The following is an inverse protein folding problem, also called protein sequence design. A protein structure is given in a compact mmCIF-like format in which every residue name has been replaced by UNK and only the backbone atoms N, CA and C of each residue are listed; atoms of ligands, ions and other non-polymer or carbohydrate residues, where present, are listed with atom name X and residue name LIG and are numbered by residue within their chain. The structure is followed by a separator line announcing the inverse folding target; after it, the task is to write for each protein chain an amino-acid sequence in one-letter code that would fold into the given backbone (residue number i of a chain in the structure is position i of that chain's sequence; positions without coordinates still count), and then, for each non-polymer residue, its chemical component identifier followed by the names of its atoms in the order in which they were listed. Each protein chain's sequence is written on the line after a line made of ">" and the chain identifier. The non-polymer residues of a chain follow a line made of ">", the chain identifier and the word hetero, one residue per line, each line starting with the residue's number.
data_IF_570647313356
#
_entry.id   IF_570647313356
#
_cell.length_a   1.000
_cell.length_b   1.000
_cell.length_c   1.000
_cell.angle_alpha   90.00
_cell.angle_beta   90.00
_cell.angle_gamma   90.00
#
_symmetry.space_group_name_H-M   'P 1'
#
loop_
_entity.id
_entity.type
_entity.pdbx_description
1 polymer ?
#
# COMPACT_ATOMS: atom_id res chain seq x y z
N UNK A 1 -2.78 -8.50 -7.58
CA UNK A 1 -3.97 -7.68 -7.05
C UNK A 1 -4.63 -8.97 -7.66
N UNK A 2 -6.19 -9.08 -7.91
CA UNK A 2 -7.10 -9.85 -8.14
C UNK A 2 -8.20 -9.60 -8.87
N UNK A 3 -9.47 -10.11 -9.44
CA UNK A 3 -10.09 -10.00 -9.79
C UNK A 3 -11.36 -9.53 -8.51
N UNK A 4 -11.34 -10.14 -7.94
CA UNK A 4 -12.29 -10.46 -6.61
C UNK A 4 -11.86 -9.16 -5.64
N UNK A 5 -10.56 -8.73 -5.87
CA UNK A 5 -10.39 -7.47 -5.09
C UNK A 5 -10.81 -6.23 -6.24
N UNK A 6 -10.70 -6.55 -6.71
CA UNK A 6 -10.79 -5.12 -8.00
C UNK A 6 -12.70 -5.35 -7.96
N UNK A 7 -13.27 -6.27 -8.03
CA UNK A 7 -14.78 -6.49 -8.05
C UNK A 7 -15.47 -5.27 -7.05
N UNK A 8 -14.40 -5.07 -5.69
CA UNK A 8 -14.65 -4.05 -5.11
C UNK A 8 -15.10 -2.94 -5.32
N UNK A 9 -13.93 -2.34 -6.07
CA UNK A 9 -13.72 -1.11 -6.88
C UNK A 9 -15.05 -0.81 -7.98
N UNK A 10 -15.46 -1.67 -8.61
CA UNK A 10 -16.44 -2.16 -9.27
C UNK A 10 -18.28 -1.91 -8.67
N UNK A 11 -18.27 -2.54 -7.19
CA UNK A 11 -19.35 -1.99 -6.48
C UNK A 11 -19.25 -0.80 -5.91
N UNK A 12 -18.24 0.04 -6.12
CA UNK A 12 -18.12 1.45 -4.97
C UNK A 12 -18.75 2.13 -6.24
N UNK A 13 -18.09 2.12 -7.51
CA UNK A 13 -18.47 2.59 -8.60
C UNK A 13 -19.55 2.79 -8.90
N UNK A 14 -20.93 1.77 -8.29
CA UNK A 14 -21.93 1.76 -8.38
C UNK A 14 -23.10 2.55 -7.72
N UNK A 15 -22.11 3.17 -6.73
CA UNK A 15 -22.98 4.25 -5.64
C UNK A 15 -22.19 5.54 -5.73
N UNK A 16 -20.86 5.90 -5.92
CA UNK A 16 -19.67 6.64 -6.22
C UNK A 16 -19.35 6.73 -7.30
N UNK A 17 -20.00 6.83 -8.22
CA UNK A 17 -19.51 7.42 -9.75
C UNK A 17 -18.06 7.73 -10.32
N UNK A 18 -17.19 7.67 -11.07
CA UNK A 18 -16.04 8.23 -10.69
C UNK A 18 -15.94 9.56 -11.35
N UNK A 19 -16.73 10.17 -12.43
CA UNK A 19 -17.15 11.52 -12.60
C UNK A 19 -18.41 11.93 -11.73
N UNK A 20 -17.86 13.36 -11.49
CA UNK A 20 -18.78 14.08 -10.60
C UNK A 20 -20.09 14.23 -11.04
N UNK A 21 -20.09 14.48 -12.49
CA UNK A 21 -21.39 14.67 -13.07
C UNK A 21 -22.65 13.44 -13.56
N UNK A 22 -21.90 11.91 -13.32
CA UNK A 22 -22.51 10.88 -13.25
C UNK A 22 -23.13 10.44 -12.64
N UNK A 23 -24.97 10.47 -12.14
CA UNK A 23 -25.48 10.19 -11.07
C UNK A 23 -25.17 8.23 -10.70
N UNK A 24 -25.11 8.09 -9.27
CA UNK A 24 -25.01 6.59 -9.08
C UNK A 24 -26.22 6.31 -9.13
N UNK A 25 -25.61 4.44 -9.46
CA UNK A 25 -26.53 3.44 -10.21
C UNK A 25 -27.70 2.86 -8.92
N UNK A 26 -26.79 3.29 -7.54
CA UNK A 26 -27.43 2.65 -6.52
C UNK A 26 -27.25 3.76 -5.33
N UNK A 27 -28.36 3.84 -4.71
CA UNK A 27 -27.96 4.49 -3.22
C UNK A 27 -27.10 4.03 -2.46
N UNK A 28 -26.28 5.10 -1.82
CA UNK A 28 -25.40 4.58 -1.50
C UNK A 28 -25.35 4.13 0.08
N UNK A 29 -27.11 4.79 0.81
CA UNK A 29 -27.24 5.17 1.99
C UNK A 29 -27.96 3.11 2.52
N UNK A 30 -28.45 2.59 1.71
CA UNK A 30 -28.95 1.57 1.43
C UNK A 30 -28.17 0.42 1.64
N UNK A 31 -27.03 0.28 0.99
CA UNK A 31 -25.93 -0.60 0.97
C UNK A 31 -25.43 -0.86 2.66
N UNK A 32 -25.60 -2.38 2.79
CA UNK A 32 -25.57 -2.72 3.97
C UNK A 32 -23.44 -2.37 3.89
N UNK A 33 -23.01 -2.56 3.22
CA UNK A 33 -21.61 -2.44 3.02
C UNK A 33 -21.21 -1.16 3.65
N UNK A 34 -21.86 -0.60 3.39
CA UNK A 34 -21.76 1.20 3.55
C UNK A 34 -22.37 1.75 4.76
N UNK A 35 -23.57 1.29 4.93
CA UNK A 35 -24.79 1.64 6.33
C UNK A 35 -23.55 1.46 7.60
N UNK A 36 -22.81 0.53 7.90
CA UNK A 36 -22.17 0.57 9.04
C UNK A 36 -20.93 1.46 9.33
N UNK A 37 -20.36 2.04 7.99
CA UNK A 37 -19.90 3.58 8.36
C UNK A 37 -20.81 4.72 8.01
N UNK A 38 -21.88 4.97 7.93
CA UNK A 38 -23.19 5.93 8.36
C UNK A 38 -24.03 5.17 8.95
N UNK A 39 -24.41 5.01 9.90
CA UNK A 39 -25.38 4.84 10.60
C UNK A 39 -26.55 5.90 10.39
N UNK A 40 -27.94 4.93 10.17
CA UNK A 40 -29.11 6.12 9.87
C UNK A 40 -28.78 6.65 8.92
N UNK A 41 -27.99 6.49 8.34
CA UNK A 41 -28.12 7.47 6.79
C UNK A 41 -27.56 8.70 6.88
N UNK A 42 -26.74 8.79 8.24
CA UNK A 42 -25.62 9.78 8.41
C UNK A 42 -24.82 10.61 7.60
N UNK A 43 -24.51 9.77 6.25
CA UNK A 43 -23.11 10.52 4.92
C UNK A 43 -23.98 11.43 4.14
N UNK A 44 -24.69 12.44 4.48
CA UNK A 44 -25.20 13.34 4.06
C UNK A 44 -23.72 14.44 2.71
N UNK A 45 -23.03 14.31 3.19
CA UNK A 45 -21.69 14.95 2.24
C UNK A 45 -20.87 13.70 1.25
N UNK A 46 -20.59 14.62 -0.03
CA UNK A 46 -19.33 13.38 -1.29
C UNK A 46 -18.64 12.97 -0.14
N UNK A 47 -17.81 14.24 0.91
CA UNK A 47 -16.62 13.59 1.63
C UNK A 47 -17.19 12.67 2.37
N UNK A 48 -18.44 13.01 2.79
CA UNK A 48 -18.42 11.20 4.11
C UNK A 48 -18.97 10.10 3.53
N UNK A 49 -19.41 10.40 2.23
CA UNK A 49 -19.92 8.84 1.63
C UNK A 49 -18.31 8.32 0.89
N UNK A 50 -17.44 8.94 0.54
CA UNK A 50 -15.65 8.60 0.17
C UNK A 50 -15.68 8.07 1.35
N UNK A 51 -14.93 8.84 2.50
CA UNK A 51 -14.67 8.41 3.83
C UNK A 51 -15.13 6.90 4.54
N UNK A 52 -16.19 7.16 3.90
CA UNK A 52 -17.41 5.89 4.20
C UNK A 52 -16.74 4.30 2.95
N UNK A 53 -17.10 4.89 1.98
CA UNK A 53 -16.14 4.06 1.07
C UNK A 53 -15.15 3.51 1.32
N UNK A 54 -13.89 4.66 1.53
CA UNK A 54 -12.46 4.37 1.53
C UNK A 54 -12.05 3.37 3.05
N UNK A 55 -13.11 3.62 4.36
CA UNK A 55 -13.32 2.83 5.56
C UNK A 55 -13.64 1.45 5.08
N UNK A 56 -14.26 1.44 4.15
CA UNK A 56 -14.82 -0.25 3.65
C UNK A 56 -14.05 -0.84 2.78
N UNK A 57 -13.11 -0.38 2.01
CA UNK A 57 -12.14 -0.77 1.50
C UNK A 57 -11.19 -1.22 2.41
N UNK A 58 -10.73 -0.51 2.97
CA UNK A 58 -9.84 -0.72 4.13
C UNK A 58 -9.67 -1.69 4.99
N UNK A 59 -10.98 -1.75 5.34
CA UNK A 59 -11.35 -3.01 6.16
C UNK A 59 -12.07 -4.13 5.25
N UNK A 60 -11.73 -4.50 4.01
CA UNK A 60 -11.49 -5.36 3.10
C UNK A 60 -10.15 -5.82 2.32
N UNK A 61 -9.25 -4.59 2.54
CA UNK A 61 -7.50 -4.69 3.01
C UNK A 61 -6.78 -5.36 3.65
N UNK A 62 -7.48 -5.27 5.06
CA UNK A 62 -6.83 -5.05 6.08
C UNK A 62 -7.49 -7.39 6.46
N UNK A 63 -8.67 -7.17 6.11
CA UNK A 63 -9.40 -8.28 6.60
C UNK A 63 -8.35 -9.56 5.55
N UNK A 64 -8.45 -9.29 4.47
CA UNK A 64 -7.63 -10.10 3.67
C UNK A 64 -6.16 -10.36 3.75
N UNK A 65 -5.22 -9.20 4.53
CA UNK A 65 -4.00 -9.34 5.26
C UNK A 65 -4.09 -10.10 6.40
N UNK A 66 -4.92 -10.14 7.41
CA UNK A 66 -5.01 -10.75 8.60
C UNK A 66 -5.68 -12.80 8.14
N UNK A 67 -6.16 -12.35 7.45
CA UNK A 67 -6.88 -14.21 7.15
C UNK A 67 -5.60 -14.84 6.27
N UNK A 68 -4.60 -14.03 5.58
CA UNK A 68 -4.03 -14.72 4.81
C UNK A 68 -4.56 -15.19 3.73
N UNK A 69 -5.45 -14.67 3.34
CA UNK A 69 -6.06 -14.90 1.95
C UNK A 69 -5.76 -14.42 0.42
N UNK A 70 -4.58 -13.69 0.75
CA UNK A 70 -4.00 -13.05 -0.47
C UNK A 70 -2.75 -12.95 -0.04
N UNK A 71 -2.12 -13.03 -0.99
CA UNK A 71 -0.15 -12.65 -0.86
C UNK A 71 -0.20 -11.14 -0.64
N UNK A 72 1.32 -11.30 0.02
CA UNK A 72 1.48 -9.74 0.73
C UNK A 72 1.85 -8.65 -0.29
N UNK A 73 2.06 -9.18 -1.61
CA UNK A 73 2.06 -7.97 -2.86
C UNK A 73 1.07 -7.93 -2.96
N UNK A 74 -0.13 -8.66 -3.75
CA UNK A 74 -1.70 -8.66 -3.69
C UNK A 74 -2.11 -7.77 -2.75
N UNK A 75 -1.80 -7.32 -1.45
CA UNK A 75 -2.72 -6.58 -0.52
C UNK A 75 -1.79 -4.99 -0.83
N UNK A 76 -0.87 -4.91 -1.27
CA UNK A 76 0.25 -4.02 -1.35
C UNK A 76 -0.45 -3.39 -2.30
N UNK A 77 -1.05 -4.22 -3.70
CA UNK A 77 -1.30 -3.44 -4.31
C UNK A 77 -2.68 -2.95 -4.70
N UNK A 78 -3.82 -3.96 -4.14
CA UNK A 78 -4.85 -3.45 -3.53
C UNK A 78 -4.59 -2.07 -2.82
N UNK A 79 -3.97 -2.25 -1.52
CA UNK A 79 -3.71 -0.91 -1.08
C UNK A 79 -3.15 0.66 -1.63
N UNK A 80 -2.21 0.43 -2.68
CA UNK A 80 -1.79 1.61 -3.63
C UNK A 80 -3.06 2.14 -4.48
N UNK A 81 -4.18 0.76 -5.18
CA UNK A 81 -5.62 1.24 -5.73
C UNK A 81 -6.52 2.01 -4.74
N UNK A 82 -6.42 1.46 -3.75
CA UNK A 82 -7.38 2.01 -2.44
C UNK A 82 -7.55 3.65 -2.30
N UNK A 83 -6.01 3.71 -1.98
CA UNK A 83 -5.09 5.14 -1.48
C UNK A 83 -5.25 6.12 -2.97
N UNK A 84 -5.61 5.57 -4.01
CA UNK A 84 -5.19 5.82 -5.28
C UNK A 84 -6.52 6.78 -5.66
N UNK A 85 -7.62 5.59 -5.27
CA UNK A 85 -9.00 5.71 -5.77
C UNK A 85 -9.58 7.07 -4.70
N UNK A 86 -8.79 6.77 -3.02
CA UNK A 86 -9.55 7.88 -2.01
C UNK A 86 -8.65 9.32 -2.72
N UNK A 87 -7.58 9.51 -2.95
CA UNK A 87 -6.80 10.78 -3.78
C UNK A 87 -7.87 11.19 -4.68
N UNK A 88 -8.29 10.47 -5.58
CA UNK A 88 -8.76 11.06 -6.63
C UNK A 88 -10.15 11.46 -6.58
N UNK A 89 -10.99 10.99 -5.31
CA UNK A 89 -11.98 11.50 -5.28
C UNK A 89 -12.07 12.59 -4.49
N UNK A 90 -10.75 12.76 -3.27
CA UNK A 90 -10.44 13.87 -2.69
C UNK A 90 -10.33 15.35 -3.72
N UNK A 91 -9.20 14.47 -4.14
CA UNK A 91 -9.08 15.92 -5.40
C UNK A 91 -9.98 16.59 -6.38
N UNK A 92 -11.20 15.77 -6.69
CA UNK A 92 -11.67 16.57 -7.14
C UNK A 92 -13.17 17.22 -6.40
N UNK A 93 -13.22 16.70 -5.03
CA UNK A 93 -14.32 17.17 -3.70
C UNK A 93 -13.30 19.03 -3.09
N UNK A 94 -12.36 18.82 -2.92
CA UNK A 94 -11.47 19.44 -2.11
C UNK A 94 -10.86 20.28 -2.71
N UNK A 95 -9.82 20.01 -3.49
CA UNK A 95 -8.57 20.44 -3.87
C UNK A 95 -7.13 20.97 -2.78
N UNK A 96 -7.47 19.64 -2.32
CA UNK A 96 -6.53 19.29 -1.35
C UNK A 96 -4.85 19.18 -1.63
N UNK A 97 -4.78 19.47 -2.91
CA UNK A 97 -3.46 19.60 -3.50
C UNK A 97 -2.33 19.46 -2.93
N UNK A 98 -1.64 20.04 -1.68
CA UNK A 98 -0.62 20.04 -1.26
C UNK A 98 -0.78 19.73 0.36
N UNK A 99 -1.83 18.64 0.46
CA UNK A 99 -2.28 17.64 1.65
C UNK A 99 -1.92 16.42 1.94
N UNK A 100 -1.07 15.69 2.11
CA UNK A 100 -0.84 14.60 1.95
C UNK A 100 -1.65 13.59 2.66
N UNK A 101 -1.99 12.44 2.12
CA UNK A 101 -3.01 11.25 2.25
C UNK A 101 -2.88 11.24 3.84
N UNK A 102 -1.79 11.10 4.45
CA UNK A 102 -1.73 11.01 6.08
C UNK A 102 -2.34 11.60 6.48
N UNK A 103 -2.27 13.07 6.40
CA UNK A 103 -2.52 14.57 7.37
C UNK A 103 -3.82 13.72 7.37
N UNK A 104 -4.57 14.18 5.78
CA UNK A 104 -5.98 14.29 5.89
C UNK A 104 -7.03 12.37 6.79
N UNK A 105 -5.83 12.13 6.56
CA UNK A 105 -6.78 10.55 7.12
C UNK A 105 -6.68 10.93 8.70
N UNK A 106 -5.52 11.41 8.97
CA UNK A 106 -5.38 12.02 10.55
C UNK A 106 -6.04 12.73 11.21
N UNK A 107 -6.26 13.95 10.53
CA UNK A 107 -7.03 15.06 10.48
C UNK A 107 -8.99 14.66 10.65
N UNK A 108 -9.36 14.25 9.36
CA UNK A 108 -10.68 13.84 8.62
C UNK A 108 -11.09 12.51 8.77
N UNK A 109 -10.65 11.82 8.83
CA UNK A 109 -10.71 10.11 8.78
C UNK A 109 -10.71 9.49 10.55
N UNK A 110 -9.78 10.08 11.06
CA UNK A 110 -9.13 9.00 12.44
C UNK A 110 -10.31 9.96 13.84
N UNK A 111 -10.39 11.48 13.01
CA UNK A 111 -11.37 12.11 14.12
C UNK A 111 -12.72 11.96 13.98
N UNK A 112 -13.21 11.33 12.52
CA UNK A 112 -15.11 11.27 12.55
C UNK A 112 -14.97 10.11 13.63
N UNK A 113 -16.36 10.46 13.32
CA UNK A 113 -17.35 9.40 14.18
C UNK A 113 -17.58 7.72 13.11
N UNK A 114 -16.83 7.74 11.98
CA UNK A 114 -17.20 6.74 11.14
C UNK A 114 -15.89 6.23 11.36
N UNK A 115 -14.74 6.60 11.91
CA UNK A 115 -13.95 5.25 12.43
C UNK A 115 -13.90 4.53 13.43
N UNK A 116 -14.63 5.46 14.75
CA UNK A 116 -15.02 4.97 15.69
C UNK A 116 -16.12 3.94 15.32
N UNK A 117 -16.65 3.95 14.17
CA UNK A 117 -17.98 2.76 13.96
C UNK A 117 -17.13 1.21 13.20
N UNK A 118 -16.04 2.04 12.48
CA UNK A 118 -14.92 1.39 11.84
C UNK A 118 -14.38 0.44 13.33
N UNK A 119 -13.88 1.11 13.97
CA UNK A 119 -13.00 0.79 15.65
C UNK A 119 -13.94 -0.28 16.13
N UNK A 120 -15.05 0.39 16.58
CA UNK A 120 -15.89 -0.22 17.89
C UNK A 120 -16.62 -1.79 17.96
N UNK A 121 -16.23 -2.67 16.69
CA UNK A 121 -16.66 -3.94 17.03
C UNK A 121 -15.60 -4.34 17.98
N UNK A 122 -14.55 -3.98 18.67
CA UNK A 122 -14.07 -4.17 20.36
C UNK A 122 -12.64 -4.48 19.65
N UNK A 123 -12.65 -5.47 18.75
CA UNK A 123 -10.92 -6.46 18.55
C UNK A 123 -10.69 -6.88 17.30
N UNK A 124 -11.31 -6.34 15.96
CA UNK A 124 -11.38 -7.03 14.99
C UNK A 124 -10.00 -6.66 14.22
N UNK A 125 -9.59 -5.53 14.20
CA UNK A 125 -8.29 -5.26 13.91
C UNK A 125 -7.14 -5.08 14.74
N UNK A 126 -6.82 -5.72 15.54
CA UNK A 126 -6.05 -5.48 16.42
C UNK A 126 -4.31 -5.65 15.32
N UNK A 127 -3.71 -4.52 15.31
CA UNK A 127 -2.71 -4.44 14.92
C UNK A 127 -2.84 -3.78 13.45
N UNK A 128 -4.01 -3.26 13.27
CA UNK A 128 -3.99 -2.10 12.28
C UNK A 128 -3.15 -0.89 12.29
N UNK A 129 -2.84 -0.44 13.06
CA UNK A 129 -1.99 0.73 13.67
C UNK A 129 -0.60 -0.19 12.62
N UNK A 130 -0.08 -1.09 12.87
CA UNK A 130 0.84 -1.71 12.53
C UNK A 130 0.55 -2.02 11.17
N UNK A 131 -0.01 -2.04 10.39
CA UNK A 131 -0.78 -2.39 9.01
C UNK A 131 -0.33 -1.17 8.51
N UNK A 132 -1.06 -0.37 8.71
CA UNK A 132 -1.00 1.10 8.27
C UNK A 132 0.75 1.87 8.41
N UNK A 133 1.55 1.41 9.11
CA UNK A 133 2.71 1.92 9.27
C UNK A 133 3.68 1.51 8.77
N UNK A 134 3.61 -0.07 7.80
CA UNK A 134 4.44 -0.52 7.59
C UNK A 134 4.34 0.18 5.84
N UNK A 135 3.18 0.53 5.77
CA UNK A 135 2.33 1.23 4.65
C UNK A 135 2.49 2.93 4.12
N UNK A 136 3.25 3.14 5.46
CA UNK A 136 3.12 4.86 5.43
C UNK A 136 3.82 5.65 4.50
N UNK A 137 4.71 5.07 4.14
CA UNK A 137 5.45 5.69 2.87
C UNK A 137 4.55 6.23 1.72
N UNK A 138 3.61 4.89 1.31
CA UNK A 138 2.36 5.61 0.29
C UNK A 138 1.45 6.66 1.02
N UNK A 139 1.26 6.61 2.48
CA UNK A 139 0.42 7.42 2.99
C UNK A 139 0.89 8.95 2.88
N UNK A 140 2.33 9.10 3.18
CA UNK A 140 2.89 10.59 3.09
C UNK A 140 3.39 11.16 1.43
N UNK A 141 2.24 10.83 0.46
CA UNK A 141 2.12 11.20 -0.80
C UNK A 141 0.90 12.44 -0.82
N UNK A 142 1.35 13.40 -1.64
CA UNK A 142 0.23 14.99 -1.70
C UNK A 142 -0.84 13.69 -2.86
N UNK A 143 -2.26 14.38 -2.10
CA UNK A 143 -3.49 13.79 -2.92
C UNK A 143 -3.32 13.89 -4.58
N UNK A 144 -2.80 14.88 -4.66
CA UNK A 144 -2.91 15.13 -6.22
C UNK A 144 -1.94 14.42 -6.67
N UNK A 145 -0.21 14.41 -6.28
CA UNK A 145 0.04 12.83 -6.97
C UNK A 145 -0.30 11.95 -7.03
N UNK A 146 -1.10 11.56 -5.71
CA UNK A 146 -1.31 9.97 -5.88
C UNK A 146 -2.50 9.45 -7.10
N UNK A 147 -3.18 10.42 -6.89
CA UNK A 147 -4.70 10.50 -7.82
C UNK A 147 -4.35 10.39 -9.21
N UNK A 148 -2.78 11.04 -9.40
CA UNK A 148 -2.90 10.19 -11.25
C UNK A 148 -2.78 8.97 -11.34
N UNK A 149 -2.29 8.15 -10.28
CA UNK A 149 -2.26 6.59 -10.69
C UNK A 149 -3.89 6.07 -10.75
N UNK A 150 -4.75 6.66 -9.88
CA UNK A 150 -5.71 5.75 -9.83
C UNK A 150 -6.43 5.05 -11.49
N UNK A 151 -6.43 5.98 -12.40
CA UNK A 151 -6.69 5.97 -14.10
C UNK A 151 -5.78 4.32 -14.39
N UNK A 152 -4.34 4.72 -13.99
CA UNK A 152 -3.71 3.43 -14.15
C UNK A 152 -3.95 2.19 -13.26
N UNK A 153 -4.26 2.36 -11.72
CA UNK A 153 -4.99 1.04 -11.10
C UNK A 153 -6.64 0.77 -11.79
N UNK A 154 -7.13 1.54 -12.00
CA UNK A 154 -8.57 0.93 -12.83
C UNK A 154 -8.21 -0.03 -14.15
N UNK A 155 -7.21 0.57 -15.06
CA UNK A 155 -6.85 -0.29 -16.26
C UNK A 155 -6.70 -1.46 -15.73
N UNK A 156 -5.09 -1.33 -14.52
CA UNK A 156 -5.04 -2.99 -13.97
C UNK A 156 -6.44 -3.83 -13.76
N UNK A 157 -7.02 -3.41 -13.22
CA UNK A 157 -8.73 -4.09 -12.93
C UNK A 157 -9.59 -4.19 -13.81
N UNK A 158 -9.47 -3.35 -15.00
CA UNK A 158 -10.12 -4.49 -16.19
C UNK A 158 -9.72 -5.57 -16.87
N UNK A 159 -8.33 -5.56 -17.04
CA UNK A 159 -7.32 -6.27 -17.52
C UNK A 159 -7.90 -7.60 -16.70
N UNK A 160 -7.43 -7.15 -14.93
CA UNK A 160 -8.13 -8.33 -14.41
C UNK A 160 -9.43 -9.10 -14.52
N UNK A 161 -10.64 -8.79 -14.59
CA UNK A 161 -11.52 -8.37 -14.84
C UNK A 161 -12.21 -9.67 -16.20
N UNK A 162 -11.10 -8.76 -17.24
CA UNK A 162 -11.75 -9.44 -18.69
C UNK A 162 -10.98 -11.16 -18.67
N UNK A 163 -9.57 -11.07 -17.82
CA UNK A 163 -8.96 -12.44 -17.69
C UNK A 163 -9.94 -13.12 -17.02
N UNK A 164 -10.41 -12.74 -15.77
CA UNK A 164 -10.94 -14.21 -14.87
C UNK A 164 -12.59 -14.47 -15.59
N UNK A 165 -12.80 -13.51 -16.77
CA UNK A 165 -14.02 -13.97 -17.45
C UNK A 165 -14.04 -14.44 -18.99
N UNK A 166 -12.56 -14.94 -18.76
CA UNK A 166 -12.03 -15.30 -20.07
C UNK A 166 -12.78 -14.25 -21.50
N UNK A 167 -13.01 -12.81 -21.44
CA UNK A 167 -13.04 -11.89 -22.45
C UNK A 167 -11.63 -11.58 -22.40
N UNK A 168 -11.05 -11.85 -23.47
CA UNK A 168 -9.79 -11.06 -24.22
C UNK A 168 -9.97 -10.06 -24.90
N UNK A 169 -11.24 -9.85 -26.10
CA UNK A 169 -11.95 -8.62 -26.54
C UNK A 169 -11.30 -7.37 -25.70
N UNK A 170 -10.84 -6.98 -26.67
CA UNK A 170 -9.70 -5.14 -26.36
C UNK A 170 -9.07 -5.70 -25.13
N UNK A 171 -8.12 -6.82 -24.59
CA UNK A 171 -7.65 -7.08 -23.58
C UNK A 171 -5.68 -6.24 -24.20
N UNK A 172 -5.78 -6.62 -24.97
CA UNK A 172 -4.57 -5.80 -25.76
C UNK A 172 -4.82 -4.37 -25.75
N UNK A 173 -5.88 -3.33 -26.27
CA UNK A 173 -6.29 -2.55 -25.99
C UNK A 173 -6.25 -1.71 -24.55
N UNK A 174 -6.63 -2.49 -23.79
CA UNK A 174 -6.21 -1.77 -22.03
C UNK A 174 -5.30 -2.40 -21.94
N UNK A 175 -4.17 -3.21 -22.18
CA UNK A 175 -2.35 -3.27 -22.16
C UNK A 175 -1.65 -2.49 -22.95
N UNK A 176 -2.10 -1.63 -24.13
CA UNK A 176 -1.59 -0.69 -24.82
C UNK A 176 -1.70 0.55 -23.85
N UNK A 177 -3.12 0.99 -23.45
CA UNK A 177 -3.32 2.65 -22.73
C UNK A 177 -3.09 2.33 -21.18
N UNK A 178 -2.79 1.64 -20.32
CA UNK A 178 -1.84 0.90 -18.89
C UNK A 178 -0.57 1.14 -19.48
N UNK A 179 0.20 0.70 -20.58
CA UNK A 179 1.40 1.28 -20.58
C UNK A 179 1.80 2.69 -20.99
N UNK A 180 0.82 3.06 -21.81
CA UNK A 180 0.90 4.42 -22.49
C UNK A 180 1.09 5.58 -21.03
N UNK A 181 -0.17 4.74 -20.47
CA UNK A 181 -0.51 6.12 -18.90
C UNK A 181 0.65 5.65 -17.40
N UNK A 182 1.18 4.46 -17.81
CA UNK A 182 2.57 4.58 -16.78
C UNK A 182 3.32 4.86 -17.32
N UNK A 183 3.53 5.10 -18.84
CA UNK A 183 5.24 5.60 -19.24
C UNK A 183 4.74 7.56 -19.15
N UNK A 184 3.85 7.77 -19.15
CA UNK A 184 3.66 9.09 -19.20
C UNK A 184 3.63 9.41 -17.44
N UNK A 185 3.33 8.86 -16.78
CA UNK A 185 3.33 9.39 -15.14
C UNK A 185 5.03 8.60 -14.85
N UNK A 186 5.54 7.73 -15.24
CA UNK A 186 6.92 7.11 -15.19
C UNK A 186 7.85 8.49 -15.84
N UNK A 187 7.41 9.20 -16.93
CA UNK A 187 8.33 10.49 -17.90
C UNK A 187 7.81 12.11 -16.71
N UNK A 188 7.07 12.38 -15.53
CA UNK A 188 6.68 13.04 -15.10
C UNK A 188 5.68 13.22 -13.80
N UNK A 189 6.81 12.50 -12.98
CA UNK A 189 6.17 12.00 -11.19
C UNK A 189 6.87 12.61 -10.65
N UNK A 190 6.09 13.37 -9.56
CA UNK A 190 6.59 14.44 -8.45
C UNK A 190 6.83 13.24 -7.27
N UNK A 191 6.93 12.57 -7.25
CA UNK A 191 7.03 11.21 -6.06
C UNK A 191 8.21 10.94 -5.68
N UNK A 192 8.77 11.13 -4.48
CA UNK A 192 9.90 10.99 -4.32
C UNK A 192 10.75 9.49 -4.65
N UNK A 193 12.14 9.34 -5.27
CA UNK A 193 12.56 8.23 -6.13
C UNK A 193 12.23 6.62 -5.28
N UNK A 194 12.64 7.09 -4.13
CA UNK A 194 12.18 5.12 -3.58
C UNK A 194 10.89 4.91 -3.46
N UNK A 195 10.05 5.71 -3.15
CA UNK A 195 8.37 5.85 -2.81
C UNK A 195 8.41 5.45 -4.25
N UNK A 196 8.60 5.98 -4.87
CA UNK A 196 8.17 6.31 -6.81
C UNK A 196 8.20 4.75 -6.88
N UNK A 197 9.47 4.45 -7.22
CA UNK A 197 9.96 2.87 -6.80
C UNK A 197 9.24 1.83 -6.50
N UNK A 198 9.06 1.95 -5.46
CA UNK A 198 7.81 1.07 -4.94
C UNK A 198 6.46 0.53 -5.33
N UNK A 199 6.04 2.51 -5.76
CA UNK A 199 4.41 2.34 -6.76
C UNK A 199 4.48 1.80 -8.09
N UNK A 200 5.80 1.88 -8.89
CA UNK A 200 5.88 1.46 -9.90
C UNK A 200 6.15 -0.02 -9.98
N UNK A 201 7.20 -0.52 -9.37
CA UNK A 201 7.87 -2.28 -9.00
C UNK A 201 6.20 -2.79 -8.97
N UNK A 202 5.46 -1.97 -7.88
CA UNK A 202 3.82 -2.62 -7.54
C UNK A 202 3.20 -2.79 -8.74
N UNK A 203 2.80 -1.54 -9.75
CA UNK A 203 1.65 -1.72 -10.80
C UNK A 203 2.76 -2.34 -11.70
N UNK A 204 4.22 -2.64 -12.11
CA UNK A 204 4.89 -3.71 -12.61
C UNK A 204 4.22 -5.40 -12.70
N UNK A 205 4.97 -5.33 -11.34
CA UNK A 205 4.66 -7.06 -11.04
C UNK A 205 2.22 -7.23 -10.83
N UNK A 206 1.95 -6.23 -10.72
CA UNK A 206 0.57 -6.31 -10.99
C UNK A 206 0.41 -6.75 -12.29
N UNK A 207 0.74 -6.11 -13.30
CA UNK A 207 1.13 -6.20 -14.61
C UNK A 207 1.43 -7.23 -15.20
N UNK A 208 2.50 -7.57 -14.71
CA UNK A 208 3.51 -8.77 -15.29
C UNK A 208 1.98 -10.67 -14.66
N UNK A 209 1.84 -10.08 -13.49
CA UNK A 209 0.77 -11.41 -13.34
C UNK A 209 -0.83 -11.38 -13.97
N UNK A 210 -1.01 -10.34 -14.19
CA UNK A 210 -2.35 -10.51 -15.65
C UNK A 210 -1.72 -11.29 -16.67
N UNK A 211 -0.32 -10.61 -17.06
CA UNK A 211 0.56 -11.79 -18.30
C UNK A 211 0.39 -12.63 -18.52
N UNK A 212 0.93 -13.43 -16.66
CA UNK A 212 1.60 -14.51 -16.73
C UNK A 212 -0.14 -15.50 -16.14
N UNK A 213 -1.38 -15.06 -15.85
CA UNK A 213 -2.68 -15.62 -15.31
C UNK A 213 -2.79 -15.55 -17.28
N UNK A 214 -2.72 -14.74 -18.05
CA UNK A 214 -3.33 -14.44 -19.12
C UNK A 214 -2.85 -15.95 -20.18
N UNK A 215 -3.22 -16.72 -20.19
CA UNK A 215 -3.10 -18.29 -20.90
C UNK A 215 -3.41 -18.03 -22.66
N UNK A 216 -4.11 -17.28 -22.96
CA UNK A 216 -4.81 -16.85 -24.17
C UNK A 216 -3.10 -16.32 -25.37
N UNK A 217 -3.37 -16.19 -26.92
CA UNK A 217 -2.56 -16.26 -27.58
C UNK A 217 -2.06 -14.06 -27.87
N UNK A 218 -3.63 -13.53 -27.58
CA UNK A 218 -3.97 -12.19 -27.36
C UNK A 218 -3.25 -12.02 -26.21
N UNK A 219 -2.72 -12.33 -25.52
CA UNK A 219 -1.61 -12.19 -24.04
C UNK A 219 -0.37 -11.83 -24.30
N UNK A 220 0.28 -12.71 -25.17
CA UNK A 220 1.42 -13.07 -26.05
C UNK A 220 1.95 -11.55 -26.44
N UNK A 221 1.39 -10.68 -26.86
CA UNK A 221 1.53 -9.75 -27.44
C UNK A 221 1.00 -8.90 -26.64
N UNK A 222 1.06 -8.68 -25.46
CA UNK A 222 1.36 -7.42 -24.08
C UNK A 222 2.49 -6.67 -24.43
N UNK A 223 2.43 -5.57 -24.67
CA UNK A 223 3.66 -4.29 -24.64
C UNK A 223 4.29 -4.55 -23.25
N UNK A 224 5.86 -4.20 -23.45
CA UNK A 224 6.47 -4.20 -22.60
C UNK A 224 6.58 -2.86 -22.22
N UNK A 225 6.49 -3.04 -20.71
CA UNK A 225 6.95 -1.79 -19.69
C UNK A 225 8.32 -1.27 -20.00
N UNK A 226 8.46 -0.02 -19.79
CA UNK A 226 9.35 0.67 -19.98
C UNK A 226 10.09 1.15 -18.55
N UNK A 227 11.32 0.82 -18.31
CA UNK A 227 12.19 0.86 -17.48
C UNK A 227 11.71 2.20 -16.55
N UNK A 228 11.99 1.86 -15.33
CA UNK A 228 10.91 2.91 -14.22
C UNK A 228 12.59 3.92 -14.01
N UNK A 229 12.26 5.09 -14.18
CA UNK A 229 12.86 6.29 -14.07
C UNK A 229 13.38 6.57 -12.95
N UNK A 230 14.64 6.11 -12.24
CA UNK A 230 14.97 6.58 -10.15
C UNK A 230 15.30 8.16 -11.15
N UNK A 231 14.66 8.87 -10.83
CA UNK A 231 15.51 10.74 -10.28
C UNK A 231 17.10 10.42 -9.80
N UNK A 232 17.89 10.88 -9.84
CA UNK A 232 19.56 10.99 -9.74
C UNK A 232 18.99 12.22 -9.15
N UNK A 233 19.18 12.39 -7.72
CA UNK A 233 19.22 13.84 -6.87
C UNK A 233 20.06 14.30 -7.36
N UNK A 234 19.75 15.62 -8.16
CA UNK A 234 20.69 16.42 -8.56
C UNK A 234 21.48 17.34 -7.77
N UNK A 235 22.36 16.17 -7.13
CA UNK A 235 23.70 17.13 -6.54
C UNK A 235 24.59 17.48 -6.96
N UNK A 236 24.77 18.59 -7.65
CA UNK A 236 26.06 19.28 -8.67
C UNK A 236 27.26 19.06 -7.65
N UNK A 237 27.95 18.21 -7.62
CA UNK A 237 29.35 18.10 -7.83
C UNK A 237 30.48 17.71 -8.70
N UNK A 238 31.06 17.76 -8.73
CA UNK A 238 32.07 17.63 -10.22
C UNK A 238 32.93 16.42 -9.83
N UNK A 239 32.58 15.77 -11.24
CA UNK A 239 33.25 14.40 -11.88
C UNK A 239 33.87 13.50 -10.69
N UNK A 240 33.35 12.27 -11.05
CA UNK A 240 34.62 11.17 -11.39
C UNK A 240 33.33 9.68 -11.72
N UNK A 241 34.02 9.51 -12.90
CA UNK A 241 33.12 8.67 -13.37
C UNK A 241 33.01 7.20 -12.90
N UNK A 242 31.91 6.68 -12.36
CA UNK A 242 32.04 5.14 -12.53
C UNK A 242 30.95 4.02 -13.05
N UNK A 243 31.29 3.95 -14.11
CA UNK A 243 30.50 2.88 -15.29
C UNK A 243 30.13 1.44 -13.87
N UNK A 244 29.28 1.02 -14.15
CA UNK A 244 28.64 -0.07 -13.62
C UNK A 244 27.26 -0.50 -14.77
N UNK A 245 28.19 -0.74 -15.90
CA UNK A 245 26.97 -1.50 -16.83
C UNK A 245 26.29 -2.80 -16.06
N UNK A 246 24.90 -2.30 -15.89
CA UNK A 246 23.56 -3.11 -15.60
C UNK A 246 23.51 -4.78 -16.84
N UNK A 247 24.23 -5.13 -17.73
CA UNK A 247 24.18 -5.89 -18.59
C UNK A 247 22.77 -6.75 -18.49
N UNK A 248 21.66 -6.78 -19.47
CA UNK A 248 20.50 -7.74 -19.37
C UNK A 248 20.74 -7.79 -21.43
N UNK A 249 21.43 -9.22 -21.01
CA UNK A 249 21.76 -9.50 -22.70
C UNK A 249 19.64 -10.39 -23.00
N UNK A 250 19.22 -10.17 -24.00
CA UNK A 250 18.13 -10.57 -24.56
C UNK A 250 18.60 -10.66 -25.82
N UNK A 251 19.46 -12.36 -26.37
CA UNK A 251 19.11 -12.63 -28.10
C UNK A 251 19.23 -14.01 -27.98
N UNK A 252 18.65 -15.37 -28.25
CA UNK A 252 19.09 -16.31 -28.86
C UNK A 252 19.97 -17.08 -29.51
N UNK A 253 19.83 -18.46 -28.90
CA UNK A 253 20.11 -19.70 -29.60
C UNK A 253 21.80 -19.69 -30.04
N UNK A 254 22.25 -20.99 -29.03
CA UNK A 254 23.19 -22.07 -29.89
C UNK A 254 23.60 -22.80 -28.57
N UNK A 255 24.28 -23.99 -29.35
CA UNK A 255 24.18 -24.99 -27.92
C UNK A 255 25.92 -24.84 -27.71
N UNK A 256 26.12 -26.00 -26.71
CA UNK A 256 27.84 -26.97 -26.20
C UNK A 256 28.56 -25.61 -25.46
N UNK A 257 28.88 -25.85 -23.88
CA UNK A 257 29.97 -26.57 -23.57
C UNK A 257 29.92 -26.09 -21.86
N UNK A 258 29.95 -27.11 -21.02
CA UNK A 258 30.49 -26.92 -19.67
C UNK A 258 31.55 -26.17 -19.29
N UNK A 259 31.52 -25.83 -17.88
CA UNK A 259 32.25 -25.88 -16.66
C UNK A 259 32.55 -25.02 -15.91
N UNK A 260 32.49 -25.37 -14.80
CA UNK A 260 32.99 -25.10 -13.29
C UNK A 260 32.28 -23.96 -12.26
N UNK A 261 31.80 -24.32 -11.26
CA UNK A 261 31.80 -23.94 -10.21
C UNK A 261 32.36 -22.32 -9.31
N UNK A 262 31.63 -21.86 -8.57
CA UNK A 262 31.60 -21.32 -7.39
C UNK A 262 30.97 -21.24 -6.17
N UNK A 263 30.98 -22.35 -5.13
CA UNK A 263 30.42 -22.29 -3.98
C UNK A 263 30.78 -21.07 -2.93
N UNK A 264 31.39 -20.34 -3.20
CA UNK A 264 31.98 -19.15 -2.57
C UNK A 264 31.53 -18.06 -1.89
N UNK A 265 30.46 -17.51 -2.24
CA UNK A 265 29.73 -16.49 -1.28
C UNK A 265 28.43 -16.62 -0.79
N UNK A 266 27.88 -18.07 -0.35
CA UNK A 266 26.92 -18.36 0.63
C UNK A 266 27.26 -18.78 2.02
N UNK A 267 28.82 -18.74 2.20
CA UNK A 267 29.06 -18.64 3.85
C UNK A 267 29.30 -17.04 4.36
N UNK A 268 29.85 -15.98 3.27
CA UNK A 268 30.27 -14.99 3.49
C UNK A 268 28.43 -14.58 4.23
N UNK A 269 27.36 -14.61 3.62
CA UNK A 269 26.16 -13.96 3.78
C UNK A 269 25.57 -14.16 5.40
N UNK A 270 26.01 -15.55 5.26
CA UNK A 270 25.08 -16.52 6.60
C UNK A 270 25.97 -15.88 7.95
N UNK A 271 27.52 -15.45 8.07
CA UNK A 271 27.80 -15.12 9.24
C UNK A 271 27.87 -13.77 9.64
N UNK A 272 27.44 -12.54 8.08
CA UNK A 272 26.74 -11.45 8.61
C UNK A 272 25.66 -11.31 9.66
N UNK A 273 24.63 -12.01 9.48
CA UNK A 273 23.04 -12.23 9.90
C UNK A 273 23.37 -12.09 10.96
N UNK A 274 24.20 -13.20 11.41
CA UNK A 274 24.25 -13.62 13.13
C UNK A 274 24.76 -12.31 13.96
N UNK A 275 25.82 -11.64 13.78
CA UNK A 275 26.05 -10.43 14.22
C UNK A 275 25.57 -9.57 14.89
N UNK A 276 24.28 -8.92 13.28
CA UNK A 276 23.52 -7.96 13.67
C UNK A 276 22.05 -8.59 14.68
N UNK A 277 22.28 -9.71 14.89
CA UNK A 277 21.07 -10.51 15.72
C UNK A 277 21.81 -10.15 17.25
N UNK A 278 22.99 -10.67 17.51
CA UNK A 278 23.70 -10.78 18.96
C UNK A 278 23.80 -9.24 19.16
N UNK A 279 24.16 -7.87 18.38
CA UNK A 279 24.21 -6.38 18.88
C UNK A 279 22.52 -5.81 19.01
N UNK A 280 21.53 -6.36 18.27
CA UNK A 280 20.52 -6.05 18.64
C UNK A 280 19.95 -6.67 20.04
N UNK A 281 20.46 -7.70 20.26
CA UNK A 281 19.80 -8.67 21.83
C UNK A 281 20.38 -7.52 22.72
N UNK A 282 21.90 -7.41 22.94
CA UNK A 282 22.80 -6.90 23.63
C UNK A 282 21.70 -5.28 24.03
N UNK A 283 21.91 -4.73 23.19
CA UNK A 283 20.94 -3.46 23.31
C UNK A 283 19.65 -3.44 24.12
N UNK A 284 18.76 -4.36 23.38
CA UNK A 284 17.48 -4.55 24.69
C UNK A 284 17.84 -5.40 25.72
N UNK A 285 18.69 -6.16 25.94
CA UNK A 285 18.79 -6.84 27.42
C UNK A 285 19.48 -5.71 28.46
N UNK A 286 20.00 -4.53 28.04
CA UNK A 286 20.65 -3.43 28.60
C UNK A 286 19.14 -2.32 29.16
N UNK A 287 18.51 -2.38 28.34
CA UNK A 287 17.22 -1.29 28.15
C UNK A 287 16.54 -1.87 29.33
N UNK A 288 16.07 -3.30 29.26
CA UNK A 288 15.46 -4.25 29.88
C UNK A 288 15.27 -3.92 31.68
N UNK A 289 16.81 -4.33 31.67
CA UNK A 289 17.69 -4.29 32.80
C UNK A 289 17.31 -3.16 33.92
N UNK A 290 17.15 -1.75 33.21
CA UNK A 290 17.33 -0.97 33.19
C UNK A 290 15.66 -0.26 33.88
N UNK A 291 15.06 -0.41 33.02
CA UNK A 291 13.70 -0.63 33.35
C UNK A 291 13.04 -1.39 34.31
N UNK A 292 13.73 -2.28 34.90
CA UNK A 292 12.92 -3.22 36.06
C UNK A 292 13.62 -2.52 37.20
N UNK A 293 14.90 -2.68 37.36
CA UNK A 293 15.46 -1.44 38.66
C UNK A 293 14.72 -0.69 39.08
N UNK A 294 14.17 0.72 38.39
CA UNK A 294 13.84 1.23 37.90
C UNK A 294 12.18 1.31 38.89
N UNK A 295 11.40 0.37 38.47
CA UNK A 295 10.01 -0.34 38.80
C UNK A 295 10.16 -0.71 40.25
N UNK A 296 11.04 -1.36 41.23
CA UNK A 296 11.97 -2.15 42.22
C UNK A 296 11.49 -0.94 42.64
N UNK A 297 12.23 0.01 42.81
CA UNK A 297 12.37 1.37 44.00
C UNK A 297 10.98 2.27 44.17
N UNK A 298 10.83 2.40 42.51
CA UNK A 298 9.46 3.17 43.03
C UNK A 298 8.23 2.17 43.67
N UNK A 299 8.33 0.77 44.01
CA UNK A 299 7.32 -0.37 44.66
C UNK A 299 8.09 0.21 46.23
N UNK A 300 9.30 -0.22 46.38
CA UNK A 300 9.77 0.00 47.30
C UNK A 300 9.73 1.39 48.48
N UNK A 301 9.83 2.64 47.47
CA UNK A 301 9.38 4.25 48.04
C UNK A 301 7.97 4.03 48.51
N UNK A 302 6.74 3.57 47.49
CA UNK A 302 5.50 3.59 48.09
C UNK A 302 4.97 3.04 48.81
N UNK A 303 5.90 1.82 49.58
CA UNK A 303 5.20 0.94 51.03
C UNK A 303 5.97 1.16 52.06
N UNK A 304 7.18 2.10 51.78
CA UNK A 304 7.94 2.83 52.83
C UNK A 304 6.70 3.98 53.48
N UNK A 305 6.37 4.79 52.48
CA UNK A 305 5.24 6.04 52.61
C UNK A 305 4.12 5.34 53.47
N UNK A 306 3.19 3.97 52.89
CA UNK A 306 2.15 3.30 53.28
C UNK A 306 2.63 3.02 54.69
N UNK A 307 3.82 2.78 55.24
CA UNK A 307 4.00 2.66 56.41
C UNK A 307 4.37 3.48 57.51
N UNK A 308 5.15 4.56 56.78
CA UNK A 308 5.41 5.43 57.87
C UNK A 308 3.51 6.45 57.83
N UNK A 309 2.78 6.95 57.10
CA UNK A 309 1.47 6.80 57.45
C UNK A 309 0.78 5.55 58.29
N UNK A 310 0.98 4.84 58.11
CA UNK A 310 -0.32 3.70 59.49
C UNK A 310 0.61 3.84 60.83
N UNK A 311 1.56 4.24 60.93
CA UNK A 311 2.32 5.06 62.38
C UNK A 311 1.81 6.22 62.90
N UNK A 312 1.49 7.12 61.64
CA UNK A 312 0.77 8.53 62.23
C UNK A 312 -0.42 8.23 62.49
N UNK A 313 -0.92 7.42 62.35
CA UNK A 313 -3.00 7.13 62.30
C UNK A 313 -3.02 6.06 63.86
N UNK A 314 -1.67 6.24 64.63
CA UNK A 314 -1.95 5.25 65.61
C UNK A 314 -1.22 6.54 67.12
#
# INVERSE_FOLDING_TARGET
>A
MNDDLCQKFDLLRMHLPDELIKTAKRNFDNDSDFKKYCPDGSCNTDLEKITAGFLWLLGVCYSGFKNKNYKENNINAFFLHMISWFSYKLNQITGHNSTTINDFYNEHVKNSDKYNSFTSDAYKFTDLKEFIDKRNDFLNINIEDLSNFYDVSKLICSMYGKVAKNKHENLSNDANNFVNKYTALNNDCNINGTVRSKIFSTLSTDYDNIKNECKDVQCRNFPILPKIKTTKNATKGPEQASETISVQTSAQTSEVTSSSSSIGNQLFTVLSIFGAIAFFLGISYKYSLFGCRKRAQKQYLREKIKNIKKRMNY
#
